data_IF_771509079850
#
_entry.id   IF_771509079850
#
_cell.length_a   1.000
_cell.length_b   1.000
_cell.length_c   1.000
_cell.angle_alpha   90.00
_cell.angle_beta   90.00
_cell.angle_gamma   90.00
#
_symmetry.space_group_name_H-M   'P 1'
#
loop_
_entity.id
_entity.type
_entity.pdbx_description
1 polymer ?
#
# COMPACT_ATOMS: atom_id res chain seq x y z
N UNK A 1 39.53 0.83 -21.67
CA UNK A 1 38.19 1.76 -21.21
C UNK A 1 37.80 0.56 -19.50
N UNK A 2 39.35 0.21 -18.80
CA UNK A 2 40.24 1.33 -17.35
C UNK A 2 38.90 0.61 -16.53
N UNK A 3 39.48 -0.51 -16.09
CA UNK A 3 39.75 -0.68 -14.48
C UNK A 3 39.54 0.45 -13.36
N UNK A 4 40.22 1.19 -13.90
CA UNK A 4 40.10 2.81 -13.05
C UNK A 4 38.46 3.25 -13.16
N UNK A 5 37.78 3.22 -13.66
CA UNK A 5 36.25 3.55 -14.15
C UNK A 5 35.55 2.68 -13.27
N UNK A 6 35.62 1.49 -12.98
CA UNK A 6 35.04 0.45 -11.91
C UNK A 6 35.18 0.33 -10.64
N UNK A 7 36.66 0.68 -10.59
CA UNK A 7 37.04 0.93 -8.80
C UNK A 7 36.45 2.38 -8.70
N UNK A 8 35.94 3.15 -9.03
CA UNK A 8 35.61 4.71 -8.78
C UNK A 8 34.11 4.52 -8.71
N UNK A 9 33.20 3.74 -9.49
CA UNK A 9 31.92 3.47 -9.53
C UNK A 9 31.63 3.26 -7.96
N UNK A 10 32.27 1.44 -7.78
CA UNK A 10 32.19 1.02 -6.66
C UNK A 10 32.67 1.74 -5.21
N UNK A 11 33.81 2.94 -5.46
CA UNK A 11 33.85 3.50 -4.21
C UNK A 11 32.34 4.45 -3.89
N UNK A 12 32.13 5.51 -4.97
CA UNK A 12 30.94 6.20 -4.84
C UNK A 12 29.89 5.40 -4.48
N UNK A 13 29.51 4.21 -4.60
CA UNK A 13 28.61 3.78 -4.67
C UNK A 13 28.59 3.33 -2.88
N UNK A 14 30.10 2.68 -2.77
CA UNK A 14 29.98 2.87 -0.54
C UNK A 14 29.89 4.27 0.19
N UNK A 15 29.97 4.78 -0.59
CA UNK A 15 30.21 6.26 0.22
C UNK A 15 28.40 6.97 0.18
N UNK A 16 27.92 6.86 -1.33
CA UNK A 16 26.27 7.05 -1.15
C UNK A 16 25.44 5.82 -0.07
N UNK A 17 26.13 5.05 -0.15
CA UNK A 17 25.89 4.09 0.88
C UNK A 17 25.70 4.38 2.56
N UNK A 18 26.91 4.42 2.85
CA UNK A 18 27.35 5.02 4.05
C UNK A 18 26.57 6.25 4.70
N UNK A 19 26.60 7.45 3.53
CA UNK A 19 26.01 8.11 4.04
C UNK A 19 24.60 8.35 4.00
N UNK A 20 24.01 7.65 3.43
CA UNK A 20 22.39 6.99 3.52
C UNK A 20 22.28 6.88 5.02
N UNK A 21 23.38 5.31 5.47
CA UNK A 21 23.18 5.32 6.89
C UNK A 21 23.39 5.98 8.09
N UNK A 22 23.95 6.92 7.83
CA UNK A 22 23.82 8.08 8.92
C UNK A 22 22.88 9.17 9.08
N UNK A 23 22.05 9.06 8.20
CA UNK A 23 20.91 9.87 8.16
C UNK A 23 19.64 9.00 8.57
N UNK A 24 19.26 10.12 10.01
CA UNK A 24 17.93 9.01 10.72
C UNK A 24 16.95 9.10 9.81
N UNK A 25 15.56 7.66 9.98
CA UNK A 25 14.74 7.78 9.42
C UNK A 25 13.96 8.94 9.67
N UNK A 26 14.02 9.71 10.87
CA UNK A 26 13.22 10.79 10.76
C UNK A 26 13.26 11.98 9.89
N UNK A 27 15.08 12.32 9.73
CA UNK A 27 15.28 13.31 9.04
C UNK A 27 15.21 12.83 7.27
N UNK A 28 14.99 11.80 6.92
CA UNK A 28 14.72 11.67 5.12
C UNK A 28 13.37 11.58 5.57
N UNK A 29 12.38 11.33 6.28
CA UNK A 29 11.08 11.47 6.09
C UNK A 29 10.46 13.05 6.39
N UNK A 30 11.57 13.71 6.92
CA UNK A 30 11.41 15.23 7.50
C UNK A 30 11.56 16.09 6.09
N UNK A 31 12.96 15.58 5.01
CA UNK A 31 12.83 15.90 4.14
C UNK A 31 11.67 15.47 2.74
N UNK A 32 11.51 14.54 2.89
CA UNK A 32 10.19 14.52 2.11
C UNK A 32 8.47 14.84 2.08
N UNK A 33 8.44 14.81 3.45
CA UNK A 33 7.63 16.22 4.24
C UNK A 33 7.81 17.32 3.21
N UNK A 34 8.88 18.25 3.97
CA UNK A 34 8.91 19.90 3.09
C UNK A 34 8.66 19.51 1.62
N UNK A 35 9.37 18.48 0.56
CA UNK A 35 9.51 18.61 -0.90
C UNK A 35 7.44 18.82 -0.84
N UNK A 36 6.55 17.36 -0.14
CA UNK A 36 5.05 17.28 -0.88
C UNK A 36 4.32 18.57 -0.40
N UNK A 37 4.96 19.24 0.80
CA UNK A 37 4.53 20.62 1.08
C UNK A 37 4.86 21.80 -0.07
N UNK A 38 5.59 21.62 -0.46
CA UNK A 38 6.29 22.57 -1.09
C UNK A 38 5.91 22.60 -2.49
N UNK A 39 5.23 21.22 -2.85
CA UNK A 39 4.90 20.90 -4.33
C UNK A 39 2.99 21.11 -4.29
N UNK A 40 2.51 21.63 -3.00
CA UNK A 40 1.39 21.98 -2.65
C UNK A 40 0.29 20.99 -2.62
N UNK A 41 0.90 19.59 -2.23
CA UNK A 41 -0.24 18.35 -1.74
C UNK A 41 -0.70 18.72 -0.55
N UNK A 42 -1.80 18.25 -0.60
CA UNK A 42 -2.68 18.02 0.24
C UNK A 42 -1.92 16.84 0.95
N UNK A 43 -2.70 17.37 2.81
CA UNK A 43 -2.52 16.09 3.90
C UNK A 43 -3.23 14.98 3.12
N UNK A 44 -4.81 14.81 2.69
CA UNK A 44 -5.22 14.05 2.30
C UNK A 44 -4.29 13.02 0.76
N UNK A 45 -4.23 13.56 0.08
CA UNK A 45 -3.69 13.14 -1.27
C UNK A 45 -1.99 12.67 -0.59
N UNK A 46 -0.87 12.96 0.06
CA UNK A 46 -0.03 12.70 0.97
C UNK A 46 -0.46 11.37 1.42
N UNK A 47 -1.17 11.43 2.83
CA UNK A 47 -1.53 10.21 3.24
C UNK A 47 -1.88 9.11 2.10
N UNK A 48 -2.61 9.05 1.00
CA UNK A 48 -3.40 8.39 0.28
C UNK A 48 -1.89 7.91 -0.85
N UNK A 49 -1.24 8.36 -1.05
CA UNK A 49 -0.07 7.91 -2.13
C UNK A 49 1.27 7.39 -0.95
N UNK A 50 0.87 7.70 0.61
CA UNK A 50 2.23 7.19 1.11
C UNK A 50 1.73 5.55 1.67
N UNK A 51 -0.10 5.67 1.57
CA UNK A 51 -0.45 4.57 2.45
C UNK A 51 -0.21 3.23 1.12
N UNK A 52 -0.75 3.63 0.06
CA UNK A 52 -0.44 2.82 -1.35
C UNK A 52 0.80 2.39 -1.59
N UNK A 53 1.86 2.90 -1.38
CA UNK A 53 3.65 2.87 -1.23
C UNK A 53 3.94 2.02 -0.47
N UNK A 54 3.31 2.23 0.86
CA UNK A 54 3.55 1.15 2.12
C UNK A 54 3.28 -0.33 1.90
N UNK A 55 1.43 -0.47 1.55
CA UNK A 55 1.36 -1.81 1.51
C UNK A 55 1.89 -2.54 -0.14
N UNK A 56 1.97 -1.66 -1.06
CA UNK A 56 3.00 -2.04 -2.08
C UNK A 56 4.25 -3.04 -1.60
N UNK A 57 5.17 -2.16 -1.07
CA UNK A 57 6.23 -2.53 -0.11
C UNK A 57 6.21 -3.99 0.86
N UNK A 58 4.79 -3.45 1.44
CA UNK A 58 4.80 -4.78 2.06
C UNK A 58 4.01 -6.16 1.78
N UNK A 59 3.58 -5.89 0.33
CA UNK A 59 3.25 -6.83 -0.55
C UNK A 59 4.47 -7.58 -1.00
N UNK A 60 5.14 -7.04 -1.57
CA UNK A 60 6.46 -7.29 -2.15
C UNK A 60 7.64 -7.80 -0.97
N UNK A 61 7.84 -7.28 -0.23
CA UNK A 61 8.28 -8.36 1.03
C UNK A 61 7.74 -9.44 1.76
N UNK A 62 6.21 -9.58 1.18
CA UNK A 62 5.77 -10.89 1.51
C UNK A 62 5.88 -11.94 0.08
N UNK A 63 6.22 -11.16 -1.07
CA UNK A 63 6.32 -12.17 -2.01
C UNK A 63 4.65 -12.44 -2.40
N UNK A 64 3.84 -11.20 -2.06
CA UNK A 64 2.28 -11.71 -2.77
C UNK A 64 1.08 -11.78 -1.87
N UNK A 65 2.03 -12.42 -0.60
CA UNK A 65 0.78 -13.37 0.56
C UNK A 65 0.42 -12.30 1.08
N UNK A 66 -0.78 -12.07 0.87
CA UNK A 66 -1.75 -11.15 1.61
C UNK A 66 -1.83 -11.40 3.07
N UNK A 67 -1.99 -12.93 3.42
CA UNK A 67 -2.28 -13.03 5.17
C UNK A 67 -0.68 -12.75 5.52
N UNK A 68 0.26 -12.81 5.02
CA UNK A 68 1.47 -12.59 5.54
C UNK A 68 1.74 -10.97 5.63
N UNK A 69 1.73 -10.39 4.85
CA UNK A 69 1.54 -8.70 4.31
C UNK A 69 0.59 -8.19 5.23
N UNK A 70 -0.65 -9.02 5.46
CA UNK A 70 -1.33 -8.15 6.57
C UNK A 70 -1.12 -8.14 8.04
N UNK A 71 0.15 -9.30 8.51
CA UNK A 71 0.64 -9.24 9.67
C UNK A 71 1.35 -8.25 9.87
N UNK A 72 2.73 -8.19 8.72
CA UNK A 72 3.53 -7.12 9.12
C UNK A 72 3.04 -5.65 9.02
N UNK A 73 1.51 -4.90 8.40
CA UNK A 73 1.52 -4.03 8.37
C UNK A 73 0.13 -4.04 9.82
N UNK A 74 -0.08 -5.10 10.45
CA UNK A 74 -0.90 -4.76 11.66
C UNK A 74 -1.91 -4.34 11.17
N UNK A 75 -2.40 -4.83 10.48
CA UNK A 75 -4.18 -5.03 9.68
C UNK A 75 -4.53 -6.42 9.66
N UNK A 76 -5.91 -6.13 9.65
CA UNK A 76 -6.87 -7.57 9.73
C UNK A 76 -6.67 -7.96 8.03
N UNK A 77 -6.42 -8.97 7.53
CA UNK A 77 -6.07 -9.20 6.43
C UNK A 77 -7.39 -8.79 5.21
N UNK A 78 -8.77 -8.62 5.85
CA UNK A 78 -9.99 -8.36 4.94
C UNK A 78 -10.07 -6.64 4.61
N UNK A 79 -9.19 -5.99 5.61
CA UNK A 79 -9.09 -4.60 5.31
C UNK A 79 -7.87 -4.52 4.40
N UNK A 80 -7.07 -5.49 4.36
CA UNK A 80 -6.32 -4.97 3.01
C UNK A 80 -6.52 -5.53 2.23
N UNK A 81 -7.26 -6.76 2.11
CA UNK A 81 -8.18 -7.22 0.66
C UNK A 81 -8.83 -6.00 0.03
N UNK A 82 -9.63 -4.63 0.53
CA UNK A 82 -10.21 -3.75 0.98
C UNK A 82 -9.44 -2.50 0.27
N UNK A 83 -8.17 -2.43 1.02
CA UNK A 83 -7.35 -1.67 0.10
C UNK A 83 -6.45 -1.96 -1.07
N UNK A 84 -6.36 -2.88 -0.78
CA UNK A 84 -6.00 -3.68 -2.44
C UNK A 84 -7.03 -2.95 -3.42
N UNK A 85 -8.19 -3.40 -3.23
CA UNK A 85 -9.26 -3.68 -4.39
C UNK A 85 -9.35 -2.07 -4.51
N UNK A 86 -8.97 -1.20 -3.46
CA UNK A 86 -9.89 0.79 -4.16
C UNK A 86 -8.15 1.05 -4.76
N UNK A 87 -7.07 0.81 -3.94
CA UNK A 87 -5.99 1.42 -4.19
C UNK A 87 -5.47 1.32 -5.82
N UNK A 88 -5.61 0.04 -5.72
CA UNK A 88 -5.41 -0.68 -7.22
C UNK A 88 -5.96 0.01 -8.16
N UNK A 89 -7.38 0.47 -8.45
CA UNK A 89 -8.68 1.31 -9.10
C UNK A 89 -7.54 2.49 -9.13
N UNK A 90 -6.29 3.30 -8.51
CA UNK A 90 -5.88 4.41 -8.52
C UNK A 90 -4.64 4.71 -9.30
N UNK A 91 -3.89 3.69 -8.94
CA UNK A 91 -2.47 3.97 -8.43
C UNK A 91 -1.82 3.12 -10.29
N UNK A 92 -2.85 2.70 -11.16
CA UNK A 92 -1.83 2.34 -12.34
C UNK A 92 -1.37 0.84 -12.82
N UNK A 93 -1.27 -0.18 -11.01
CA UNK A 93 -0.73 -0.84 -10.62
C UNK A 93 -1.52 -2.39 -11.22
N UNK A 94 -3.57 -1.92 -12.05
CA UNK A 94 -3.88 -3.21 -11.78
C UNK A 94 -4.47 -3.51 -13.41
N UNK A 95 -3.76 -3.86 -14.54
CA UNK A 95 -3.72 -4.11 -15.40
C UNK A 95 -3.74 -5.40 -15.78
N UNK A 96 -2.39 -6.48 -14.34
CA UNK A 96 -2.34 -7.92 -14.56
C UNK A 96 -3.39 -8.64 -13.21
N UNK A 97 -3.81 -7.97 -12.58
CA UNK A 97 -5.19 -8.45 -11.17
C UNK A 97 -6.18 -7.84 -11.69
N UNK A 98 -7.70 -7.78 -12.55
CA UNK A 98 -8.45 -7.84 -12.81
C UNK A 98 -9.23 -8.98 -11.47
N UNK A 99 -10.00 -8.20 -10.72
CA UNK A 99 -10.69 -9.34 -10.08
C UNK A 99 -11.86 -9.20 -10.63
N UNK A 100 -12.68 -10.68 -11.08
CA UNK A 100 -14.04 -11.09 -11.44
C UNK A 100 -15.21 -10.04 -10.52
N UNK A 101 -16.00 -9.00 -11.60
CA UNK A 101 -17.31 -8.43 -10.90
C UNK A 101 -17.65 -9.38 -9.80
N UNK A 102 -17.96 -9.30 -8.49
CA UNK A 102 -19.18 -9.69 -8.04
C UNK A 102 -20.26 -8.46 -7.51
N UNK A 103 -21.09 -8.75 -8.52
CA UNK A 103 -23.05 -8.32 -8.56
C UNK A 103 -22.78 -6.74 -7.62
N UNK A 104 -23.00 -5.84 -8.55
CA UNK A 104 -23.98 -4.76 -7.52
C UNK A 104 -24.94 -5.39 -6.94
N UNK A 105 -25.13 -5.00 -5.25
CA UNK A 105 -25.84 -4.93 -4.20
C UNK A 105 -27.59 -5.48 -4.60
N UNK A 106 -27.88 -6.83 -4.64
CA UNK A 106 -29.21 -6.87 -4.58
C UNK A 106 -29.75 -6.27 -2.87
N UNK A 107 -30.21 -5.32 -2.96
CA UNK A 107 -30.95 -4.78 -1.60
C UNK A 107 -32.04 -5.71 -1.08
N UNK A 108 -31.82 -5.86 0.39
CA UNK A 108 -32.85 -5.71 1.42
C UNK A 108 -34.46 -6.85 0.70
N UNK A 109 -34.35 -7.83 1.10
CA UNK A 109 -35.70 -8.25 1.81
C UNK A 109 -35.20 -9.53 3.24
N UNK A 110 -35.45 -8.60 4.90
CA UNK A 110 -35.64 -9.44 5.76
C UNK A 110 -37.18 -9.89 5.50
N UNK A 111 -36.71 -11.26 5.27
CA UNK A 111 -37.57 -12.09 5.25
C UNK A 111 -38.55 -11.78 7.02
N UNK A 112 -40.26 -11.97 6.98
CA UNK A 112 -40.72 -11.29 8.58
C UNK A 112 -40.92 -12.70 8.99
N UNK A 113 -40.98 -13.21 9.98
CA UNK A 113 -41.42 -13.98 11.30
C UNK A 113 -43.09 -14.08 11.32
N UNK A 114 -43.27 -15.23 10.28
CA UNK A 114 -44.66 -15.28 10.66
C UNK A 114 -44.82 -15.80 12.03
N UNK A 115 -45.17 -15.10 13.35
CA UNK A 115 -45.75 -16.12 13.90
C UNK A 115 -47.61 -16.46 13.47
N UNK A 116 -47.46 -17.99 13.45
CA UNK A 116 -48.56 -18.75 13.36
C UNK A 116 -49.05 -18.64 14.83
N UNK A 117 -50.54 -17.84 14.83
CA UNK A 117 -51.75 -17.28 15.38
C UNK A 117 -52.40 -18.64 16.40
N UNK A 118 -52.56 -18.65 17.43
CA UNK A 118 -54.01 -19.05 18.15
C UNK A 118 -54.40 -20.16 17.91
N UNK A 119 -54.13 -21.61 19.27
CA UNK A 119 -54.97 -22.33 19.31
C UNK A 119 -56.19 -22.47 18.74
N UNK A 120 -56.68 -23.77 18.13
CA UNK A 120 -58.24 -24.09 18.58
C UNK A 120 -58.51 -25.92 18.98
#
# INVERSE_FOLDING_TARGET
MSLQLRVVESRLSKITTEVNEMVSIDDRLNAIIRELIGSGITLAQAVEAFEGKYIAAAMTASKGNVTQASRKLGVHRNTLHNKLRTQTMLNGFAESVRPVRRRAALSHKRVAIRSSRTAR
#
